data_IF_204117245318
#
_entry.id   IF_204117245318
#
_cell.length_a   1.000
_cell.length_b   1.000
_cell.length_c   1.000
_cell.angle_alpha   90.00
_cell.angle_beta   90.00
_cell.angle_gamma   90.00
#
_symmetry.space_group_name_H-M   'P 1'
#
loop_
_entity.id
_entity.type
_entity.pdbx_description
1 polymer ?
#
# COMPACT_ATOMS: atom_id res chain seq x y z
N UNK A 1 -12.74 -14.96 14.97
CA UNK A 1 -11.71 -14.89 14.57
C UNK A 1 -11.14 -14.25 15.63
N UNK A 2 -9.67 -14.48 16.09
CA UNK A 2 -9.12 -13.65 17.18
C UNK A 2 -8.22 -12.47 16.90
N UNK A 3 -8.27 -11.56 17.24
CA UNK A 3 -7.11 -10.26 16.93
C UNK A 3 -5.81 -10.37 15.84
N UNK A 4 -5.28 -11.22 16.14
CA UNK A 4 -4.01 -11.77 15.22
C UNK A 4 -4.78 -12.25 13.89
N UNK A 5 -5.80 -12.66 14.30
CA UNK A 5 -6.09 -13.55 13.13
C UNK A 5 -6.90 -12.34 11.74
N UNK A 6 -7.16 -11.37 12.41
CA UNK A 6 -7.46 -9.88 11.53
C UNK A 6 -6.48 -9.32 11.30
N UNK A 7 -5.89 -9.18 11.57
CA UNK A 7 -4.41 -8.22 11.45
C UNK A 7 -3.86 -9.04 10.22
N UNK A 8 -3.63 -10.28 10.55
CA UNK A 8 -3.44 -11.10 9.41
C UNK A 8 -3.84 -11.12 8.23
N UNK A 9 -5.37 -11.32 8.03
CA UNK A 9 -6.15 -10.65 6.95
C UNK A 9 -5.90 -9.34 6.46
N UNK A 10 -5.88 -8.42 7.20
CA UNK A 10 -5.92 -7.19 6.74
C UNK A 10 -4.28 -7.13 6.06
N UNK A 11 -3.16 -7.43 6.48
CA UNK A 11 -2.34 -6.91 6.06
C UNK A 11 -1.88 -7.80 4.36
N UNK A 12 -2.79 -9.43 4.56
CA UNK A 12 -2.88 -9.65 3.09
C UNK A 12 -3.40 -8.97 1.90
N UNK A 13 -4.50 -8.34 2.30
CA UNK A 13 -5.63 -7.51 0.97
C UNK A 13 -5.59 -6.06 1.13
N UNK A 14 -4.42 -5.23 2.19
CA UNK A 14 -4.35 -4.22 2.13
C UNK A 14 -4.13 -3.28 0.86
N UNK A 15 -2.96 -3.76 -0.05
CA UNK A 15 -2.72 -3.18 -1.06
C UNK A 15 -3.56 -3.76 -2.10
N UNK A 16 -4.08 -4.85 -2.50
CA UNK A 16 -5.03 -5.48 -3.14
C UNK A 16 -6.26 -4.05 -3.41
N UNK A 17 -6.89 -3.69 -1.94
CA UNK A 17 -8.10 -3.62 -1.66
C UNK A 17 -8.34 -1.64 -2.43
N UNK A 18 -6.70 -1.73 -2.30
CA UNK A 18 -6.50 0.33 -2.09
C UNK A 18 -6.41 -0.22 -3.77
N UNK A 19 -5.54 -0.62 -4.69
CA UNK A 19 -5.75 -0.72 -6.14
C UNK A 19 -6.81 -0.78 -6.40
N UNK A 20 -7.94 -2.02 -5.96
CA UNK A 20 -9.18 -2.22 -6.46
C UNK A 20 -10.02 -0.99 -5.91
N UNK A 21 -10.26 -0.15 -5.07
CA UNK A 21 -10.56 1.60 -4.63
C UNK A 21 -9.60 2.52 -5.41
N UNK A 22 -8.76 2.47 -6.06
CA UNK A 22 -8.59 3.40 -6.86
C UNK A 22 -9.22 3.09 -8.39
N UNK A 23 -9.23 1.84 -8.73
CA UNK A 23 -9.68 1.91 -10.46
C UNK A 23 -11.40 2.36 -10.16
N UNK A 24 -12.03 1.84 -9.03
CA UNK A 24 -13.30 2.69 -8.71
C UNK A 24 -13.47 4.43 -9.05
N UNK A 25 -12.29 4.84 -8.46
CA UNK A 25 -12.20 6.32 -9.06
C UNK A 25 -11.51 6.64 -10.58
N UNK A 26 -11.32 5.76 -10.99
CA UNK A 26 -10.56 5.85 -12.73
C UNK A 26 -9.19 5.83 -12.53
N UNK A 27 -8.68 5.72 -11.43
CA UNK A 27 -7.27 5.15 -11.16
C UNK A 27 -6.64 4.22 -11.67
N UNK A 28 -5.31 3.89 -12.67
CA UNK A 28 -5.24 2.72 -13.40
C UNK A 28 -3.55 2.80 -12.36
N UNK A 29 -3.54 2.57 -10.92
CA UNK A 29 -2.32 2.43 -10.22
C UNK A 29 -1.37 1.00 -10.02
N UNK A 30 -0.73 0.51 -10.32
CA UNK A 30 1.07 -0.38 -9.90
C UNK A 30 0.33 -0.95 -8.62
N UNK A 31 0.47 -2.43 -8.84
CA UNK A 31 0.28 -2.52 -7.82
C UNK A 31 2.06 -3.03 -6.46
N UNK A 32 1.16 -2.60 -5.32
CA UNK A 32 2.37 -2.50 -4.29
C UNK A 32 2.96 -3.63 -3.69
N UNK A 33 4.07 -4.03 -4.08
CA UNK A 33 4.51 -5.27 -3.68
C UNK A 33 5.23 -5.47 -2.75
N UNK A 34 5.99 -4.44 -2.41
CA UNK A 34 6.90 -3.37 -1.41
C UNK A 34 6.26 -3.90 0.13
N UNK A 35 7.70 -4.39 0.95
CA UNK A 35 7.09 -4.60 2.15
C UNK A 35 6.70 -3.11 2.69
N UNK A 36 6.26 -3.24 4.17
CA UNK A 36 6.26 -2.09 4.98
C UNK A 36 7.29 -1.29 5.35
N UNK A 37 8.68 -1.84 5.46
CA UNK A 37 9.54 -0.98 5.70
C UNK A 37 10.66 -0.14 4.07
N UNK A 38 10.30 -1.29 3.34
CA UNK A 38 10.33 -0.82 1.57
C UNK A 38 9.57 0.12 1.11
N UNK A 39 8.66 0.28 1.41
CA UNK A 39 7.31 1.58 1.11
C UNK A 39 8.13 2.30 2.00
N UNK A 40 8.13 2.64 3.06
CA UNK A 40 8.43 4.24 4.02
C UNK A 40 9.53 4.00 3.51
N UNK A 41 10.53 3.59 3.08
CA UNK A 41 12.24 4.24 2.76
C UNK A 41 11.39 5.00 1.13
N UNK A 42 10.92 3.90 0.08
CA UNK A 42 10.32 4.94 -0.99
C UNK A 42 10.10 6.25 -1.05
N UNK A 43 9.20 6.00 0.55
CA UNK A 43 8.10 7.39 0.68
C UNK A 43 8.82 8.36 1.19
N UNK A 44 10.27 8.10 1.97
CA UNK A 44 10.84 9.48 1.97
C UNK A 44 11.99 9.72 0.86
N UNK A 45 12.48 8.86 -0.26
CA UNK A 45 12.68 9.31 -1.76
C UNK A 45 12.16 9.75 -2.57
N UNK A 46 11.02 9.75 -2.97
CA UNK A 46 9.59 10.35 -3.11
C UNK A 46 9.53 11.51 -2.80
N UNK A 47 9.52 11.74 -1.73
CA UNK A 47 9.67 13.37 -0.78
C UNK A 47 10.62 14.18 -1.14
N UNK A 48 11.99 13.28 -0.79
CA UNK A 48 12.99 14.51 -1.61
C UNK A 48 13.13 14.67 -2.54
N UNK A 49 12.65 13.56 -3.76
CA UNK A 49 12.70 14.30 -5.16
C UNK A 49 11.36 15.28 -5.38
N UNK A 50 10.36 15.25 -4.77
CA UNK A 50 9.54 16.32 -5.09
C UNK A 50 9.37 17.65 -4.51
N UNK A 51 9.99 18.02 -3.41
CA UNK A 51 9.90 18.94 -2.33
C UNK A 51 11.40 19.50 -2.79
N UNK A 52 12.33 19.87 -4.08
CA UNK A 52 13.12 20.20 -5.06
C UNK A 52 12.23 21.32 -6.00
#
# INVERSE_FOLDING_TARGET
MTQKQKEKLFQQHKNANFQASMALDGYQVEAVTLTAEQALARIEQVRAEYER
#
